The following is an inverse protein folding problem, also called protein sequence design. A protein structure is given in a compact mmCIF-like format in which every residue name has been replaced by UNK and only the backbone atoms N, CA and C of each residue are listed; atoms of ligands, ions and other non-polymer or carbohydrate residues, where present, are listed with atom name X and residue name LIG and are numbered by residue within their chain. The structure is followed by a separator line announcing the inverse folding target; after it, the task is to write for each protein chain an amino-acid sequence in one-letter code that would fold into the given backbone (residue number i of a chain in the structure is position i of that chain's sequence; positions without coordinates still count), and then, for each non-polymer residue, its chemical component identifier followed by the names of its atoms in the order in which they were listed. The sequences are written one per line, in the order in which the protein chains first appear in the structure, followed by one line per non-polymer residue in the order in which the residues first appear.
data_IF_567595315916
#
_entry.id   IF_567595315916
#
_cell.length_a   1.000
_cell.length_b   1.000
_cell.length_c   1.000
_cell.angle_alpha   90.00
_cell.angle_beta   90.00
_cell.angle_gamma   90.00
#
_symmetry.space_group_name_H-M   'P 1'
#
loop_
_entity.id
_entity.type
_entity.pdbx_description
1 polymer ?
#
# COMPACT_ATOMS: atom_id res chain seq x y z
N UNK A 1 -0.93 -19.86 2.03
CA UNK A 1 -0.90 -20.20 0.54
C UNK A 1 0.68 -19.21 0.29
N UNK A 2 1.85 -19.35 0.11
CA UNK A 2 2.97 -18.53 0.03
C UNK A 2 2.47 -17.47 -0.69
N UNK A 3 3.25 -16.28 -0.48
CA UNK A 3 3.12 -14.79 -1.30
C UNK A 3 3.98 -15.14 -2.19
N UNK A 4 3.68 -14.70 -3.63
CA UNK A 4 4.12 -14.33 -4.61
C UNK A 4 5.06 -13.76 -5.07
N UNK A 5 6.67 -14.27 -5.47
CA UNK A 5 7.60 -12.76 -5.17
C UNK A 5 6.88 -11.74 -5.89
N UNK A 6 5.89 -11.76 -7.05
CA UNK A 6 5.82 -10.24 -7.44
C UNK A 6 4.39 -9.48 -6.11
N UNK A 7 3.98 -10.29 -5.52
CA UNK A 7 3.49 -9.71 -4.52
C UNK A 7 3.97 -9.02 -3.49
N UNK A 8 4.91 -9.45 -3.11
CA UNK A 8 6.23 -9.09 -2.59
C UNK A 8 6.87 -7.70 -3.06
N UNK A 9 6.99 -7.60 -4.37
CA UNK A 9 7.41 -6.61 -4.76
C UNK A 9 6.12 -5.44 -4.64
N UNK A 10 4.87 -5.81 -5.03
CA UNK A 10 3.73 -4.98 -5.02
C UNK A 10 4.05 -4.19 -3.44
N UNK A 11 4.02 -4.89 -2.53
CA UNK A 11 3.99 -4.64 -1.09
C UNK A 11 4.78 -3.56 -1.01
N UNK A 12 6.63 -3.41 -1.26
CA UNK A 12 7.32 -3.68 -1.05
C UNK A 12 7.44 -1.60 -1.72
N UNK A 13 6.76 -1.66 -3.11
CA UNK A 13 6.67 -0.72 -3.85
C UNK A 13 5.40 0.13 -3.23
N UNK A 14 4.73 -0.21 -2.63
CA UNK A 14 3.44 0.76 -1.46
C UNK A 14 4.18 1.44 -0.69
N UNK A 15 4.88 0.30 0.44
CA UNK A 15 5.61 1.06 1.50
C UNK A 15 6.59 2.43 0.68
N UNK A 16 7.86 1.90 -0.16
CA UNK A 16 8.52 3.05 -0.47
C UNK A 16 7.72 4.01 -1.11
N UNK A 17 6.22 4.23 -2.20
CA UNK A 17 6.22 4.97 -2.73
C UNK A 17 5.75 6.08 -1.26
N UNK A 18 4.82 5.42 0.03
CA UNK A 18 4.48 6.00 1.58
C UNK A 18 5.52 6.56 2.27
N UNK A 19 6.75 6.22 2.12
CA UNK A 19 8.02 6.84 2.49
C UNK A 19 8.62 8.30 1.49
N UNK A 20 8.48 7.63 0.24
CA UNK A 20 8.52 8.91 -0.79
C UNK A 20 7.68 9.80 -0.77
N UNK A 21 6.94 10.02 -0.40
CA UNK A 21 5.53 11.33 0.14
C UNK A 21 5.95 11.80 1.66
N UNK A 22 6.66 11.27 2.50
CA UNK A 22 7.14 11.63 3.78
C UNK A 22 6.06 11.52 4.92
N UNK A 23 4.91 10.23 4.05
CA UNK A 23 3.84 9.85 5.21
C UNK A 23 4.07 8.68 5.64
N UNK A 24 3.50 9.16 7.10
CA UNK A 24 3.53 7.82 8.14
C UNK A 24 2.35 6.96 8.04
N UNK A 25 2.44 5.71 8.63
CA UNK A 25 1.33 4.97 8.26
C UNK A 25 0.18 5.53 8.87
N UNK A 26 0.06 5.74 10.00
CA UNK A 26 -1.09 6.81 10.55
C UNK A 26 -1.78 7.47 9.60
N UNK A 27 -0.87 8.84 9.08
CA UNK A 27 -1.41 9.49 8.12
C UNK A 27 -2.14 9.10 7.30
N UNK A 28 -1.86 7.95 6.49
CA UNK A 28 -2.34 7.52 5.47
C UNK A 28 -3.79 6.86 5.68
N UNK A 29 -3.61 5.87 7.38
CA UNK A 29 -5.04 5.16 7.50
C UNK A 29 -5.88 6.20 7.56
N UNK A 30 -5.81 7.14 8.07
CA UNK A 30 -6.39 8.67 8.55
C UNK A 30 -6.93 9.49 7.11
N UNK A 31 -6.27 9.36 6.35
CA UNK A 31 -7.06 9.79 4.82
C UNK A 31 -7.75 8.21 4.24
N UNK A 32 -7.75 7.42 4.42
CA UNK A 32 -8.67 5.62 4.33
C UNK A 32 -9.74 6.19 5.22
N UNK A 33 -9.22 6.90 6.07
CA UNK A 33 -10.75 6.41 7.19
C UNK A 33 -10.67 4.98 7.81
N UNK A 34 -9.28 4.42 7.97
CA UNK A 34 -9.00 2.91 8.38
C UNK A 34 -8.31 3.54 10.04
N UNK A 35 -7.92 2.17 10.64
CA UNK A 35 -7.59 2.23 11.41
C UNK A 35 -5.99 2.01 11.25
N UNK A 36 -4.66 2.49 12.34
CA UNK A 36 -3.55 2.43 11.61
C UNK A 36 -2.84 0.87 11.44
N UNK A 37 -3.74 -0.20 11.83
CA UNK A 37 -3.07 -1.51 11.93
C UNK A 37 -4.01 -1.95 10.27
N UNK A 38 -4.49 -1.36 9.77
CA UNK A 38 -5.00 -1.37 8.10
C UNK A 38 -3.89 -1.28 7.23
N UNK A 39 -3.20 -0.76 7.68
CA UNK A 39 -1.95 -0.26 6.65
C UNK A 39 -0.97 -0.84 7.08
N UNK A 40 -0.51 -0.98 8.65
CA UNK A 40 0.34 -2.15 9.07
C UNK A 40 0.04 -3.70 8.88
N UNK A 41 -0.91 -3.87 8.18
CA UNK A 41 -1.56 -5.12 8.11
C UNK A 41 -0.96 -5.67 6.48
N UNK A 42 -1.48 -4.23 5.69
CA UNK A 42 -1.17 -4.43 4.07
C UNK A 42 0.42 -4.58 3.94
N UNK A 43 1.27 -3.48 4.46
CA UNK A 43 2.55 -3.63 4.45
C UNK A 43 3.55 -4.73 4.97
N UNK A 44 2.53 -5.05 6.17
CA UNK A 44 3.58 -6.68 6.78
C UNK A 44 2.98 -7.82 5.96
N UNK A 45 2.29 -7.68 5.29
CA UNK A 45 1.90 -9.08 4.35
C UNK A 45 0.70 -9.56 4.88
N UNK A 46 0.23 -9.01 6.15
CA UNK A 46 -1.03 -10.16 6.89
C UNK A 46 -2.49 -10.08 6.59
N UNK A 47 -2.30 -8.99 5.15
CA UNK A 47 -3.69 -8.91 4.85
C UNK A 47 -3.22 -8.24 3.18
N UNK A 48 -3.86 -9.07 2.36
CA UNK A 48 -4.03 -8.72 1.17
C UNK A 48 -4.95 -7.61 0.55
N UNK A 49 -4.57 -6.95 -0.55
CA UNK A 49 -5.52 -5.69 -0.82
C UNK A 49 -5.73 -6.20 -2.12
N UNK A 50 -7.30 -6.06 -2.15
CA UNK A 50 -8.05 -6.04 -3.84
C UNK A 50 -7.94 -4.48 -4.67
N UNK A 51 -7.99 -4.80 -5.93
CA UNK A 51 -8.06 -3.77 -6.99
C UNK A 51 -9.06 -2.19 -6.22
N UNK A 52 -9.47 -2.34 -5.81
CA UNK A 52 -10.69 -1.07 -5.17
C UNK A 52 -9.91 -0.64 -4.08
N UNK A 53 -8.81 -1.59 -2.93
CA UNK A 53 -8.26 -1.00 -2.19
C UNK A 53 -6.86 -0.49 -2.41
N UNK A 54 -6.31 -1.23 -3.33
CA UNK A 54 -5.08 -0.75 -3.79
C UNK A 54 -5.34 1.01 -4.49
N UNK A 55 -6.60 0.85 -5.46
CA UNK A 55 -6.88 2.17 -5.72
C UNK A 55 -6.89 3.41 -4.96
N UNK A 56 -7.82 3.08 -3.75
CA UNK A 56 -8.21 3.75 -2.97
C UNK A 56 -6.95 4.30 -1.97
N UNK A 57 -5.62 3.41 -1.89
CA UNK A 57 -4.53 3.56 -1.24
C UNK A 57 -3.66 4.63 -2.13
N UNK A 58 -3.63 4.64 -3.18
CA UNK A 58 -2.64 5.57 -4.32
C UNK A 58 -3.70 6.54 -4.43
N UNK A 59 -4.68 7.07 -4.33
CA UNK A 59 -5.37 7.98 -4.24
C UNK A 59 -5.04 8.75 -3.11
N UNK A 60 -5.12 8.44 -2.01
CA UNK A 60 -5.21 8.93 -0.65
C UNK A 60 -3.40 9.35 -0.40
N UNK A 61 -2.54 8.61 -1.15
CA UNK A 61 -1.20 9.12 -1.53
C UNK A 61 -0.59 9.84 -2.53
N UNK A 62 -1.75 10.12 -3.28
CA UNK A 62 -1.62 11.10 -4.89
C UNK A 62 -0.12 10.30 -5.44
N UNK A 63 -0.29 8.91 -5.55
CA UNK A 63 0.54 8.32 -6.08
C UNK A 63 -0.29 7.20 -7.46
N UNK A 64 0.68 7.92 -8.86
CA UNK A 64 -0.07 6.96 -9.89
C UNK A 64 0.37 5.58 -9.80
N UNK A 65 -1.39 4.81 -9.70
CA UNK A 65 -1.24 3.13 -9.72
C UNK A 65 -0.22 2.76 -10.65
N UNK A 66 0.28 3.20 -11.96
CA UNK A 66 0.94 2.46 -12.81
C UNK A 66 2.32 2.40 -12.29
N UNK A 67 2.74 3.27 -11.70
CA UNK A 67 4.39 3.22 -11.17
C UNK A 67 4.37 2.15 -10.14
N UNK A 68 3.36 1.55 -9.30
CA UNK A 68 3.30 0.79 -8.35
C UNK A 68 3.20 -0.74 -9.55
N UNK A 69 2.34 -0.58 -10.41
CA UNK A 69 2.20 -2.10 -11.25
C UNK A 69 3.28 -2.02 -11.66
N UNK A 70 4.19 -1.19 -11.94
CA UNK A 70 5.64 -1.58 -12.85
C UNK A 70 6.55 -2.11 -12.41
N UNK A 71 6.18 -2.03 -10.71
CA UNK A 71 7.28 -2.64 -10.03
C UNK A 71 7.27 -4.20 -9.86
N UNK A 72 6.19 -4.50 -10.05
CA UNK A 72 5.88 -5.93 -9.77
C UNK A 72 6.20 -6.62 -10.89
#
# INVERSE_FOLDING_TARGET
MPISPRYKLFQKALLDARLGKGLTQFEVAARLRKPQSYVSKYEGGERRLDVIEFLEVCEVMSVNPDSILKKT
#
